data_IF_956155831387
#
_entry.id   IF_956155831387
#
_cell.length_a   1.000
_cell.length_b   1.000
_cell.length_c   1.000
_cell.angle_alpha   90.00
_cell.angle_beta   90.00
_cell.angle_gamma   90.00
#
_symmetry.space_group_name_H-M   'P 1'
#
loop_
_entity.id
_entity.type
_entity.pdbx_description
1 polymer ?
#
# COMPACT_ATOMS: atom_id res chain seq x y z
N UNK A 1 5.82 2.47 1.31
CA UNK A 1 4.99 2.47 3.30
C UNK A 1 3.87 3.09 2.66
N UNK A 2 3.85 4.55 2.49
CA UNK A 2 2.74 5.52 2.39
C UNK A 2 1.93 5.76 3.67
N UNK A 3 2.32 5.85 4.48
CA UNK A 3 1.31 5.95 5.70
C UNK A 3 2.07 6.62 7.17
N UNK A 4 1.51 7.19 7.78
CA UNK A 4 1.80 7.47 9.26
C UNK A 4 3.25 8.91 8.73
N UNK A 5 3.45 9.30 7.79
CA UNK A 5 4.80 10.50 7.57
C UNK A 5 5.65 9.52 7.43
N UNK A 6 5.78 7.59 7.68
CA UNK A 6 7.19 7.53 7.33
C UNK A 6 7.81 7.59 5.64
N UNK A 7 8.71 8.14 5.83
CA UNK A 7 9.75 8.48 5.16
C UNK A 7 10.92 6.85 4.72
N UNK A 8 10.78 6.71 3.45
CA UNK A 8 11.05 5.49 2.66
C UNK A 8 12.28 5.71 2.56
N UNK A 9 13.51 6.03 3.62
CA UNK A 9 14.93 6.77 3.06
C UNK A 9 16.03 6.13 2.22
N UNK A 10 16.63 6.44 1.19
CA UNK A 10 17.66 5.46 0.46
C UNK A 10 18.76 4.98 1.19
N UNK A 11 19.07 3.59 1.41
CA UNK A 11 19.59 2.90 2.34
C UNK A 11 20.36 1.92 1.53
N UNK A 12 21.55 1.38 2.17
CA UNK A 12 22.35 0.44 1.16
C UNK A 12 21.43 -1.13 2.25
N UNK A 13 21.53 -1.97 1.27
CA UNK A 13 20.96 -3.36 1.67
C UNK A 13 21.51 -4.25 1.15
N UNK A 14 22.48 -5.22 2.02
CA UNK A 14 22.43 -6.29 1.40
C UNK A 14 22.04 -7.36 0.56
N UNK A 15 20.94 -7.53 1.57
CA UNK A 15 20.16 -8.25 0.73
C UNK A 15 19.40 -8.14 -0.81
N UNK A 16 19.22 -6.70 -1.31
CA UNK A 16 18.91 -5.62 -1.75
C UNK A 16 19.67 -6.50 -3.33
N UNK A 17 21.56 -6.85 -2.82
CA UNK A 17 22.30 -6.66 -4.13
C UNK A 17 22.12 -8.07 -4.79
N UNK A 18 21.41 -9.26 -4.08
CA UNK A 18 20.76 -10.37 -4.35
C UNK A 18 20.16 -10.62 -5.47
N UNK A 19 19.03 -9.01 -5.67
CA UNK A 19 18.17 -8.76 -6.42
C UNK A 19 18.71 -8.46 -8.03
N UNK A 20 19.49 -7.09 -7.67
CA UNK A 20 20.33 -6.48 -8.36
C UNK A 20 21.22 -7.06 -9.04
N UNK A 21 22.15 -8.39 -8.20
CA UNK A 21 22.97 -9.26 -9.24
C UNK A 21 22.32 -9.70 -10.09
N UNK A 22 21.09 -9.73 -10.49
CA UNK A 22 19.86 -10.45 -11.71
C UNK A 22 19.35 -9.51 -12.44
N UNK A 23 19.77 -8.78 -12.38
CA UNK A 23 18.97 -7.44 -13.16
C UNK A 23 18.38 -7.13 -12.92
N UNK A 24 17.60 -7.15 -11.70
CA UNK A 24 16.51 -6.48 -11.36
C UNK A 24 16.54 -5.01 -10.74
N UNK A 25 15.94 -4.35 -11.77
CA UNK A 25 16.35 -2.75 -10.55
C UNK A 25 15.10 -2.55 -9.57
N UNK A 26 15.64 -2.09 -8.79
CA UNK A 26 15.05 -1.74 -7.28
C UNK A 26 14.29 -0.37 -7.13
N UNK A 27 13.01 -0.08 -6.74
CA UNK A 27 12.69 1.32 -6.95
C UNK A 27 11.86 1.19 -5.57
N UNK A 28 11.98 2.23 -5.22
CA UNK A 28 11.16 3.10 -4.34
C UNK A 28 10.36 4.32 -4.22
N UNK A 29 8.94 3.38 -4.45
CA UNK A 29 7.83 5.28 -4.52
C UNK A 29 7.88 5.64 -3.74
N UNK A 30 8.40 7.46 -3.78
CA UNK A 30 7.76 8.13 -3.13
C UNK A 30 6.44 8.72 -2.77
N UNK A 31 5.54 7.57 -2.59
CA UNK A 31 3.95 8.12 -2.27
C UNK A 31 3.51 9.06 -1.38
N UNK A 32 2.23 9.93 -1.42
CA UNK A 32 1.66 10.52 -0.48
C UNK A 32 1.25 9.46 0.78
N UNK A 33 1.05 10.07 1.67
CA UNK A 33 1.06 9.34 3.56
C UNK A 33 2.79 9.23 3.77
N UNK A 34 3.62 8.84 3.56
CA UNK A 34 4.92 9.59 3.67
C UNK A 34 5.22 10.67 3.70
N UNK A 35 6.44 10.75 4.35
CA UNK A 35 6.96 12.60 4.24
C UNK A 35 8.31 13.12 3.60
N UNK A 36 8.27 12.40 2.43
CA UNK A 36 9.61 12.55 2.03
C UNK A 36 9.52 14.07 1.41
N UNK A 37 8.41 14.38 1.13
CA UNK A 37 8.22 16.18 0.69
C UNK A 37 7.64 16.71 1.88
N UNK A 38 8.00 16.43 3.20
CA UNK A 38 7.52 17.00 4.04
C UNK A 38 5.77 17.03 4.76
N UNK A 39 5.56 17.50 5.86
CA UNK A 39 4.09 17.25 6.49
C UNK A 39 2.76 17.76 5.14
N UNK A 40 3.23 18.40 4.11
CA UNK A 40 1.43 18.58 3.16
C UNK A 40 1.74 17.22 2.37
N UNK A 41 3.26 16.39 2.12
CA UNK A 41 3.07 15.49 1.58
C UNK A 41 2.25 14.10 2.09
N UNK A 42 2.56 13.78 3.65
CA UNK A 42 1.59 13.28 4.62
C UNK A 42 0.11 13.65 4.42
N UNK A 43 -0.10 15.22 4.88
CA UNK A 43 -1.82 15.16 4.74
C UNK A 43 -2.14 14.60 3.71
N UNK A 44 -1.87 14.87 2.74
CA UNK A 44 -2.27 14.32 1.24
C UNK A 44 -2.67 13.15 0.98
N UNK A 45 -2.05 12.43 1.98
CA UNK A 45 -2.30 10.68 1.72
C UNK A 45 -3.02 9.90 2.88
N UNK A 46 -3.42 10.65 3.93
CA UNK A 46 -4.01 10.02 4.95
C UNK A 46 -5.74 10.89 4.93
N UNK A 47 -6.59 10.21 6.20
CA UNK A 47 -7.80 10.30 5.95
C UNK A 47 -8.21 10.28 4.62
N UNK A 48 -9.44 11.45 4.64
CA UNK A 48 -10.30 11.00 3.30
C UNK A 48 -9.31 11.31 1.89
N UNK A 49 -7.90 11.61 2.22
CA UNK A 49 -7.35 11.84 1.05
C UNK A 49 -6.14 10.22 0.50
N UNK A 50 -6.62 9.15 1.96
CA UNK A 50 -5.86 8.57 1.59
C UNK A 50 -5.46 7.63 0.21
N UNK A 51 -6.86 7.82 -0.93
CA UNK A 51 -6.81 6.97 -1.97
C UNK A 51 -5.48 7.66 -2.94
N UNK A 52 -4.65 8.95 -2.81
CA UNK A 52 -3.74 9.53 -3.19
C UNK A 52 -2.31 8.56 -3.17
N UNK A 53 -2.41 7.96 -2.24
CA UNK A 53 -1.08 7.11 -1.83
C UNK A 53 -1.53 5.96 -2.87
N UNK A 54 -2.56 5.62 -3.09
CA UNK A 54 -2.24 4.65 -4.08
C UNK A 54 -2.67 4.83 -5.28
N UNK A 55 -2.79 5.80 -6.25
CA UNK A 55 -2.72 6.37 -7.30
C UNK A 55 -1.28 7.17 -7.41
N UNK A 56 -0.38 7.55 -6.57
CA UNK A 56 0.67 7.73 -6.85
C UNK A 56 1.28 6.28 -6.96
N UNK A 57 1.30 5.61 -6.66
CA UNK A 57 2.08 4.23 -6.60
C UNK A 57 1.27 3.55 -8.40
N UNK A 58 0.44 4.11 -8.43
CA UNK A 58 -0.10 3.35 -10.27
C UNK A 58 0.63 4.22 -11.11
N UNK A 59 0.74 5.67 -10.15
CA UNK A 59 1.57 6.39 -11.53
C UNK A 59 2.66 6.08 -11.91
N UNK A 60 3.36 5.66 -10.55
CA UNK A 60 5.01 5.66 -10.76
C UNK A 60 5.30 4.16 -11.92
N UNK A 61 4.19 2.71 -11.30
CA UNK A 61 4.37 1.90 -12.21
C UNK A 61 4.10 2.43 -13.68
N UNK A 62 2.94 3.22 -13.87
CA UNK A 62 2.99 4.07 -15.54
C UNK A 62 3.95 4.47 -15.83
N UNK A 63 4.96 5.42 -15.19
CA UNK A 63 6.11 6.10 -15.39
C UNK A 63 6.98 5.36 -15.79
N UNK A 64 7.56 4.19 -15.13
CA UNK A 64 8.42 3.15 -15.29
C UNK A 64 8.17 2.39 -16.87
N UNK A 65 6.73 2.58 -17.10
CA UNK A 65 6.47 1.45 -18.52
C UNK A 65 6.53 2.26 -19.23
N UNK A 66 6.35 3.96 -19.21
CA UNK A 66 6.06 4.99 -20.31
C UNK A 66 7.78 5.02 -20.78
N UNK A 67 8.43 5.07 -19.81
CA UNK A 67 10.07 5.54 -20.06
C UNK A 67 10.80 4.20 -20.43
N UNK A 68 10.03 3.13 -20.42
CA UNK A 68 10.57 2.15 -21.12
C UNK A 68 11.68 1.51 -20.06
N UNK A 69 11.84 1.48 -18.57
CA UNK A 69 12.54 1.23 -17.40
C UNK A 69 12.11 -0.90 -17.79
N UNK A 70 10.76 -0.98 -17.62
CA UNK A 70 10.35 -2.14 -17.43
C UNK A 70 8.89 -2.16 -18.42
N UNK A 71 8.29 -3.35 -18.33
CA UNK A 71 6.98 -3.36 -18.85
C UNK A 71 5.66 -3.84 -17.98
N UNK A 72 4.67 -4.05 -18.07
CA UNK A 72 3.78 -4.65 -17.19
C UNK A 72 4.00 -5.62 -16.84
N UNK A 73 4.43 -6.63 -17.63
CA UNK A 73 4.69 -8.28 -17.01
C UNK A 73 5.77 -8.58 -16.17
N UNK A 74 6.60 -7.39 -15.98
CA UNK A 74 8.04 -7.57 -15.66
C UNK A 74 7.32 -6.63 -14.03
N UNK A 75 6.78 -6.17 -13.52
CA UNK A 75 6.58 -5.56 -12.38
C UNK A 75 5.90 -6.36 -11.27
N UNK A 76 6.63 -6.01 -10.38
CA UNK A 76 6.47 -7.17 -8.84
C UNK A 76 6.56 -5.68 -7.80
N UNK A 77 4.88 -5.60 -7.64
CA UNK A 77 4.49 -4.35 -6.31
C UNK A 77 5.52 -5.40 -4.90
N UNK A 78 5.64 -4.78 -3.88
CA UNK A 78 6.27 -5.12 -2.49
C UNK A 78 5.95 -4.13 -1.67
N UNK A 79 4.83 -4.74 -0.89
CA UNK A 79 4.63 -3.53 0.56
C UNK A 79 4.50 -4.49 2.05
N UNK A 80 4.66 -3.64 2.99
CA UNK A 80 4.25 -4.29 4.17
C UNK A 80 3.34 -3.70 4.98
N UNK A 81 2.81 -4.41 5.99
CA UNK A 81 1.65 -3.96 7.21
C UNK A 81 1.26 -2.76 6.25
N UNK A 82 0.92 -1.42 7.06
CA UNK A 82 0.19 -0.11 6.37
C UNK A 82 0.53 -0.32 4.33
N UNK A 83 2.12 -0.34 4.07
CA UNK A 83 2.26 -0.78 2.79
C UNK A 83 1.57 -2.23 2.19
N UNK A 84 1.08 -3.01 2.80
CA UNK A 84 0.51 -4.04 1.87
C UNK A 84 -0.67 -3.71 2.15
N UNK A 85 -1.63 -3.08 2.66
CA UNK A 85 -3.01 -2.16 2.28
C UNK A 85 -2.60 -1.56 0.77
N UNK A 86 -1.64 -0.49 0.86
CA UNK A 86 -1.03 -0.41 0.02
C UNK A 86 -1.39 -0.89 -1.39
N UNK A 87 -0.69 -2.01 -1.28
CA UNK A 87 -0.68 -3.42 -2.29
C UNK A 87 -1.98 -4.03 -2.60
N UNK A 88 -2.71 -3.75 -1.38
CA UNK A 88 -3.99 -4.64 -1.58
C UNK A 88 -5.00 -3.92 -2.52
N UNK A 89 -5.16 -2.20 -2.67
CA UNK A 89 -5.58 -1.57 -2.80
C UNK A 89 -5.16 -0.89 -4.37
N UNK A 90 -3.79 -1.20 -4.78
CA UNK A 90 -3.24 -1.12 -5.81
C UNK A 90 -3.87 -1.97 -6.91
N UNK A 91 -3.87 -3.49 -6.46
CA UNK A 91 -4.02 -4.87 -7.21
C UNK A 91 -5.05 -5.07 -7.24
N UNK A 92 -6.40 -4.37 -6.57
CA UNK A 92 -7.94 -4.51 -7.17
C UNK A 92 -8.07 -3.23 -7.93
N UNK A 93 -7.48 -2.20 -8.19
CA UNK A 93 -7.29 -1.20 -8.89
C UNK A 93 -6.70 -1.66 -10.49
N UNK A 94 -5.77 -1.79 -10.55
CA UNK A 94 -4.98 -1.89 -11.72
C UNK A 94 -4.23 -3.49 -11.67
N UNK A 95 -4.70 -4.53 -11.34
CA UNK A 95 -3.99 -4.96 -11.36
C UNK A 95 -3.05 -5.52 -12.79
N UNK A 96 -3.07 -5.40 -13.65
CA UNK A 96 -3.28 -5.52 -15.48
C UNK A 96 -1.74 -4.74 -15.39
N UNK A 97 -0.99 -3.79 -14.47
CA UNK A 97 -0.02 -2.89 -14.54
C UNK A 97 1.33 -4.16 -13.94
N UNK A 98 0.93 -4.91 -12.93
CA UNK A 98 1.78 -5.98 -12.81
C UNK A 98 2.03 -7.43 -12.67
N UNK A 99 3.15 -8.01 -12.88
CA UNK A 99 3.42 -9.32 -12.79
C UNK A 99 3.31 -9.94 -11.37
N UNK A 100 3.19 -9.50 -10.51
CA UNK A 100 3.26 -10.10 -8.71
C UNK A 100 3.05 -8.85 -8.25
N UNK A 101 2.79 -9.35 -6.66
CA UNK A 101 2.62 -8.69 -5.56
C UNK A 101 3.69 -9.00 -4.41
N UNK A 102 3.86 -8.67 -3.62
CA UNK A 102 4.41 -9.58 -2.34
C UNK A 102 4.59 -8.45 -1.46
N UNK A 103 3.47 -8.75 -0.19
CA UNK A 103 2.62 -8.46 0.90
C UNK A 103 3.09 -9.14 2.07
N UNK A 104 3.95 -8.29 2.89
CA UNK A 104 4.43 -8.97 4.09
C UNK A 104 3.03 -8.41 5.40
N UNK A 105 2.88 -9.52 6.01
CA UNK A 105 2.22 -9.09 7.29
C UNK A 105 0.85 -7.98 6.99
N UNK A 106 0.08 -8.02 5.64
CA UNK A 106 -0.66 -6.73 4.97
C UNK A 106 -1.93 -6.26 5.60
N UNK A 107 -2.27 -5.11 5.99
CA UNK A 107 -2.94 -4.65 6.63
C UNK A 107 -4.39 -4.41 5.67
N UNK A 108 -5.11 -5.55 5.11
CA UNK A 108 -6.18 -5.77 4.22
C UNK A 108 -7.42 -5.69 4.42
N UNK A 109 -8.02 -6.20 6.09
CA UNK A 109 -9.21 -5.78 6.16
C UNK A 109 -9.31 -4.50 7.69
N UNK A 110 -8.88 -3.74 6.56
CA UNK A 110 -8.87 -2.06 7.05
C UNK A 110 -10.24 -1.84 7.70
N UNK A 111 -11.34 -2.41 7.25
CA UNK A 111 -12.44 -1.72 7.77
C UNK A 111 -13.08 -2.61 8.89
N UNK A 112 -13.06 -3.89 9.21
CA UNK A 112 -13.49 -4.40 10.27
C UNK A 112 -12.14 -4.32 11.12
N UNK A 113 -11.04 -4.03 11.08
CA UNK A 113 -10.45 -3.31 12.13
C UNK A 113 -10.30 -2.44 12.65
N UNK A 114 -10.68 -1.34 12.10
CA UNK A 114 -10.95 0.14 12.08
C UNK A 114 -12.46 0.04 13.09
N UNK A 115 -13.75 -0.49 13.01
CA UNK A 115 -14.82 -1.01 13.89
C UNK A 115 -14.21 -1.87 14.86
N UNK A 116 -13.12 -2.32 15.37
CA UNK A 116 -13.23 -3.15 16.54
C UNK A 116 -12.13 -2.12 17.06
N UNK A 117 -12.63 -1.74 18.46
CA UNK A 117 -11.54 -0.80 19.10
C UNK A 117 -10.73 -1.58 20.20
N UNK A 118 -11.07 -2.87 20.20
CA UNK A 118 -10.29 -3.71 21.72
C UNK A 118 -8.65 -4.17 20.99
N UNK A 119 -8.94 -4.23 19.70
CA UNK A 119 -7.67 -4.39 18.90
C UNK A 119 -6.62 -3.27 19.25
N UNK A 120 -5.06 -4.04 19.52
CA UNK A 120 -4.03 -2.93 20.13
C UNK A 120 -4.29 -1.34 19.37
N UNK A 121 -3.86 -1.69 18.19
CA UNK A 121 -3.38 -0.68 17.10
C UNK A 121 -4.74 0.28 16.73
N UNK A 122 -5.90 -0.19 16.91
CA UNK A 122 -6.88 0.28 16.05
C UNK A 122 -7.37 1.84 16.98
N UNK A 123 -7.57 2.42 17.92
CA UNK A 123 -7.69 3.59 18.38
C UNK A 123 -6.73 4.75 18.12
N UNK A 124 -5.48 4.17 18.19
CA UNK A 124 -3.93 4.78 17.97
C UNK A 124 -3.92 5.46 16.27
N UNK A 125 -4.53 4.94 15.06
CA UNK A 125 -4.95 4.42 13.55
C UNK A 125 -5.73 5.80 13.37
N UNK A 126 -6.54 6.26 14.30
CA UNK A 126 -8.01 6.88 13.57
C UNK A 126 -7.22 8.51 13.30
N UNK A 127 -5.95 8.63 13.45
CA UNK A 127 -5.59 10.19 13.27
C UNK A 127 -4.76 9.85 11.12
N UNK A 128 -4.22 8.65 11.05
CA UNK A 128 -4.55 8.10 9.79
C UNK A 128 -5.22 8.03 8.91
N UNK A 129 -6.17 6.75 9.33
CA UNK A 129 -7.20 6.06 8.79
C UNK A 129 -8.70 6.93 8.82
N UNK A 130 -8.97 7.84 10.04
CA UNK A 130 -10.20 7.76 10.34
C UNK A 130 -11.00 7.11 11.28
N UNK A 131 -12.12 7.14 12.38
CA UNK A 131 -13.23 6.58 13.04
C UNK A 131 -14.16 6.31 12.46
N UNK A 132 -14.61 4.85 11.58
CA UNK A 132 -15.44 4.58 10.85
C UNK A 132 -16.95 4.10 11.94
N UNK A 133 -16.59 3.93 13.31
CA UNK A 133 -17.27 3.31 13.99
C UNK A 133 -18.18 4.77 14.26
N UNK A 134 -17.30 6.06 14.43
CA UNK A 134 -17.62 7.08 15.37
C UNK A 134 -18.46 8.02 13.95
N UNK A 135 -17.92 7.81 12.76
CA UNK A 135 -18.16 8.52 11.36
C UNK A 135 -18.14 8.19 10.21
N UNK A 136 -19.71 8.17 10.09
CA UNK A 136 -19.75 7.81 8.55
C UNK A 136 -19.55 7.94 7.41
N UNK A 137 -19.17 9.08 7.67
CA UNK A 137 -18.06 9.34 5.97
C UNK A 137 -16.70 8.62 6.10
N UNK A 138 -16.19 8.40 7.36
CA UNK A 138 -14.95 7.62 7.29
C UNK A 138 -15.00 6.42 7.14
N UNK A 139 -16.47 5.59 7.18
CA UNK A 139 -16.51 4.45 7.39
C UNK A 139 -17.03 4.19 5.42
N UNK A 140 -17.67 4.96 4.92
CA UNK A 140 -17.81 4.77 3.13
C UNK A 140 -16.73 4.93 2.66
N UNK A 141 -15.54 5.84 3.51
CA UNK A 141 -14.28 6.17 2.68
C UNK A 141 -13.52 5.13 2.55
N UNK A 142 -13.32 4.42 3.99
CA UNK A 142 -12.34 3.66 4.40
C UNK A 142 -12.71 2.27 3.30
N UNK A 143 -14.60 1.63 3.54
CA UNK A 143 -14.79 0.73 2.69
C UNK A 143 -14.46 0.98 1.63
N UNK A 144 -14.14 2.20 0.70
CA UNK A 144 -14.66 1.92 -0.86
C UNK A 144 -13.04 2.00 -0.98
N UNK A 145 -12.09 1.47 -0.52
CA UNK A 145 -10.25 1.45 -0.72
C UNK A 145 -10.29 0.10 0.18
N UNK A 146 -10.86 -0.70 1.14
CA UNK A 146 -10.15 -1.63 1.89
C UNK A 146 -10.45 -2.73 1.20
N UNK A 147 -8.92 -3.41 0.95
CA UNK A 147 -8.56 -4.41 -0.08
C UNK A 147 -9.85 -5.63 -0.01
N UNK A 148 -10.08 -6.39 1.47
CA UNK A 148 -10.90 -7.37 1.47
C UNK A 148 -12.33 -6.92 1.44
N UNK A 149 -12.70 -5.89 1.54
CA UNK A 149 -14.43 -5.53 1.17
C UNK A 149 -14.20 -5.37 -0.77
N UNK A 150 -12.86 -4.97 -1.47
CA UNK A 150 -13.11 -4.39 -2.89
C UNK A 150 -12.40 -5.55 -3.82
N UNK A 151 -12.31 -7.03 -3.65
CA UNK A 151 -12.15 -8.19 -4.03
C UNK A 151 -13.20 -8.28 -5.20
N UNK A 152 -12.68 -8.55 -5.88
CA UNK A 152 -13.80 -8.78 -7.81
C UNK A 152 -13.64 -9.82 -8.42
N UNK A 153 -14.53 -10.49 -9.22
CA UNK A 153 -13.77 -11.30 -9.69
C UNK A 153 -13.11 -11.18 -11.00
N UNK A 154 -11.95 -10.98 -10.90
CA UNK A 154 -11.05 -10.37 -12.03
C UNK A 154 -9.98 -11.22 -12.09
N UNK A 155 -8.97 -11.20 -13.41
CA UNK A 155 -7.82 -11.80 -13.10
C UNK A 155 -6.61 -10.81 -12.48
N UNK A 156 -6.26 -11.65 -11.52
CA UNK A 156 -5.35 -10.95 -10.71
C UNK A 156 -3.83 -11.43 -11.02
N UNK A 157 -3.03 -10.54 -10.73
CA UNK A 157 -1.34 -10.97 -11.12
C UNK A 157 -1.08 -12.24 -9.78
N UNK A 158 0.09 -12.59 -9.95
CA UNK A 158 0.88 -13.64 -8.82
C UNK A 158 0.73 -12.52 -7.42
N UNK A 159 0.61 -13.34 -6.04
CA UNK A 159 0.31 -13.11 -4.95
C UNK A 159 1.29 -13.41 -4.08
N UNK A 160 2.24 -13.36 -3.27
CA UNK A 160 2.78 -13.99 -2.28
C UNK A 160 2.00 -13.10 -1.03
N UNK A 161 1.73 -13.37 -0.03
CA UNK A 161 1.15 -13.40 1.32
C UNK A 161 2.43 -14.04 2.29
N UNK A 162 3.06 -12.66 2.95
CA UNK A 162 3.47 -13.77 4.19
C UNK A 162 3.01 -13.02 5.65
N UNK A 163 2.50 -13.84 6.77
CA UNK A 163 1.69 -13.46 7.82
C UNK A 163 1.90 -14.05 9.07
N UNK A 164 0.75 -13.93 10.23
CA UNK A 164 1.53 -15.28 11.11
C UNK A 164 -0.26 -15.52 11.58
N UNK A 165 -0.53 -16.65 12.32
CA UNK A 165 -1.37 -16.59 12.95
C UNK A 165 -1.96 -15.58 14.17
N UNK A 166 -1.10 -14.80 14.23
CA UNK A 166 -1.30 -14.11 15.97
C UNK A 166 -0.73 -12.91 15.84
N UNK A 167 -0.82 -12.42 13.97
CA UNK A 167 -0.54 -11.44 13.58
C UNK A 167 -1.71 -10.23 13.88
N UNK A 168 -1.35 -9.37 14.77
CA UNK A 168 -2.48 -7.79 15.54
C UNK A 168 -2.45 -6.66 14.98
#
# INVERSE_FOLDING_TARGET
YGSYGSSMTPSFSSTRLSIINRDIIWVTAHVRGGMERGMKWWKEGKLTNKKNTFEDYIAVAKFLIEKKYTSKEKIIGMGGSAGGLLMGAVVNKAPELFLGMIMAVPFVDSLTTNLDHSLPLTVGEFDEFGNAKKHKEHFDYIKSYAPYDNIKKMSYPHILITTSLSDN
#
